data_IF_465012108635
#
_entry.id   IF_465012108635
#
_cell.length_a   1.000
_cell.length_b   1.000
_cell.length_c   1.000
_cell.angle_alpha   90.00
_cell.angle_beta   90.00
_cell.angle_gamma   90.00
#
_symmetry.space_group_name_H-M   'P 1'
#
loop_
_entity.id
_entity.type
_entity.pdbx_description
1 polymer ?
#
# COMPACT_ATOMS: atom_id res chain seq x y z
N UNK A 1 9.53 -5.71 -11.51
CA UNK A 1 9.39 -4.18 -10.57
C UNK A 1 9.03 -4.83 -9.20
N UNK A 2 8.67 -3.37 -8.60
CA UNK A 2 7.72 -3.79 -7.39
C UNK A 2 6.23 -3.54 -7.63
N UNK A 3 5.54 -4.01 -6.87
CA UNK A 3 4.05 -3.90 -7.04
C UNK A 3 3.59 -2.11 -6.73
N UNK A 4 4.21 -0.98 -6.15
CA UNK A 4 4.24 0.15 -6.35
C UNK A 4 4.39 0.81 -8.03
N UNK A 5 5.55 -0.37 -8.36
CA UNK A 5 5.36 0.38 -9.91
C UNK A 5 4.77 -0.48 -11.03
N UNK A 6 4.57 -1.48 -10.72
CA UNK A 6 3.50 -2.48 -11.19
C UNK A 6 1.96 -1.76 -11.28
N UNK A 7 1.32 -1.56 -10.39
CA UNK A 7 0.03 -0.89 -9.68
C UNK A 7 0.05 0.71 -9.69
N UNK A 8 0.44 1.34 -9.55
CA UNK A 8 0.99 2.93 -9.71
C UNK A 8 1.74 3.50 -10.25
N UNK A 9 2.56 3.33 -10.90
CA UNK A 9 3.76 3.69 -12.06
C UNK A 9 4.92 3.58 -11.52
N UNK A 10 5.88 3.33 -12.26
CA UNK A 10 7.10 4.13 -11.94
C UNK A 10 7.63 4.75 -11.39
N UNK A 11 6.81 6.07 -11.14
CA UNK A 11 6.85 7.22 -10.64
C UNK A 11 6.71 7.29 -9.41
N UNK A 12 5.88 6.62 -8.87
CA UNK A 12 5.48 6.32 -7.48
C UNK A 12 6.86 5.76 -6.87
N UNK A 13 7.24 4.26 -7.54
CA UNK A 13 8.14 3.85 -6.89
C UNK A 13 9.80 4.91 -6.69
N UNK A 14 9.77 5.79 -7.99
CA UNK A 14 10.51 6.77 -7.91
C UNK A 14 10.94 7.74 -6.20
N UNK A 15 9.83 7.72 -6.34
CA UNK A 15 9.16 8.95 -5.34
C UNK A 15 9.10 8.13 -3.66
N UNK A 16 8.71 6.82 -3.79
CA UNK A 16 8.90 6.23 -2.10
C UNK A 16 10.44 6.24 -2.23
N UNK A 17 10.96 6.22 -3.21
CA UNK A 17 12.61 6.08 -3.10
C UNK A 17 13.61 7.09 -2.75
N UNK A 18 12.86 8.14 -3.23
CA UNK A 18 13.53 9.62 -2.43
C UNK A 18 12.85 10.16 -1.62
N UNK A 19 11.70 9.78 -1.18
CA UNK A 19 11.12 10.32 0.22
C UNK A 19 11.39 9.88 1.57
N UNK A 20 11.39 8.17 1.77
CA UNK A 20 12.15 7.74 2.70
C UNK A 20 10.81 7.02 3.68
N UNK A 21 11.26 6.79 4.48
CA UNK A 21 10.34 6.54 5.56
C UNK A 21 9.44 7.85 6.17
N UNK A 22 8.43 8.00 5.78
CA UNK A 22 7.70 9.19 6.19
C UNK A 22 6.95 8.94 7.21
N UNK A 23 6.97 10.05 8.11
CA UNK A 23 5.79 9.84 9.71
C UNK A 23 4.65 9.92 9.05
N UNK A 24 3.47 9.40 9.20
CA UNK A 24 2.37 9.18 8.35
C UNK A 24 1.21 9.81 9.99
N UNK A 25 1.66 9.72 11.36
CA UNK A 25 1.46 10.46 12.11
C UNK A 25 1.38 11.70 12.28
N UNK A 26 2.71 12.20 12.38
CA UNK A 26 2.82 13.46 11.95
C UNK A 26 2.66 14.57 10.84
N UNK A 27 2.49 13.83 9.68
CA UNK A 27 2.05 14.34 8.89
C UNK A 27 0.41 14.61 8.66
N UNK A 28 0.08 13.31 8.84
CA UNK A 28 -1.89 13.68 9.45
C UNK A 28 -2.03 14.76 10.22
N UNK A 29 -1.38 14.99 10.79
CA UNK A 29 -1.39 15.74 12.12
C UNK A 29 -1.34 17.50 11.93
N UNK A 30 -0.03 17.41 11.44
CA UNK A 30 0.73 18.78 10.84
C UNK A 30 -0.32 19.29 9.23
N UNK A 31 -0.71 18.59 8.61
CA UNK A 31 -1.10 19.09 7.37
C UNK A 31 -3.06 18.33 7.42
N UNK A 32 -3.61 18.12 8.78
CA UNK A 32 -5.09 17.92 9.00
C UNK A 32 -5.07 17.38 7.92
N UNK A 33 -4.29 16.41 7.27
CA UNK A 33 -4.84 14.89 6.26
C UNK A 33 -5.40 13.75 7.24
N UNK A 34 -6.57 13.36 6.59
CA UNK A 34 -6.75 11.93 7.28
C UNK A 34 -5.18 10.72 6.83
N UNK A 35 -5.24 9.71 7.83
CA UNK A 35 -4.21 8.89 8.21
C UNK A 35 -3.73 8.00 6.60
N UNK A 36 -4.81 7.38 6.02
CA UNK A 36 -5.52 6.44 5.19
C UNK A 36 -4.74 7.77 3.94
N UNK A 37 -5.40 8.95 4.02
CA UNK A 37 -4.64 10.12 2.68
C UNK A 37 -3.11 10.66 2.56
N UNK A 38 -2.43 9.69 3.50
CA UNK A 38 -0.76 10.51 3.19
C UNK A 38 -0.66 9.50 2.41
N UNK A 39 -0.02 10.09 1.91
CA UNK A 39 1.00 9.96 0.30
C UNK A 39 2.40 9.34 0.54
N UNK A 40 3.57 9.06 -0.43
CA UNK A 40 4.82 8.17 0.36
C UNK A 40 5.52 9.48 0.44
N UNK A 41 5.10 10.57 0.30
CA UNK A 41 6.01 11.84 0.86
C UNK A 41 5.33 12.41 1.95
N UNK A 42 4.25 12.00 2.69
CA UNK A 42 4.02 12.71 3.60
C UNK A 42 3.03 13.85 2.90
N UNK A 43 2.58 14.55 1.94
CA UNK A 43 1.96 15.06 1.23
C UNK A 43 0.34 14.14 1.28
N UNK A 44 -0.60 15.07 0.72
CA UNK A 44 -1.89 14.76 0.51
C UNK A 44 -1.94 14.04 -0.55
N UNK A 45 -2.85 12.62 -0.70
CA UNK A 45 -2.74 11.67 -1.67
C UNK A 45 -3.65 10.37 -1.54
N UNK A 46 -4.73 10.74 -2.44
CA UNK A 46 -5.95 10.42 -2.63
C UNK A 46 -6.44 8.66 -2.29
N UNK A 47 -4.91 7.83 -2.61
CA UNK A 47 -4.62 6.48 -2.90
C UNK A 47 -3.21 6.75 -2.00
N UNK A 48 -3.31 7.45 -0.88
CA UNK A 48 -1.43 7.64 0.01
C UNK A 48 -1.81 6.14 0.50
N UNK A 49 -2.79 5.71 1.10
CA UNK A 49 -2.68 4.60 1.53
C UNK A 49 -2.51 2.93 1.13
N UNK A 50 -3.19 2.91 -0.03
CA UNK A 50 -2.66 1.62 -0.80
C UNK A 50 -0.94 1.58 -1.18
N UNK A 51 -0.58 3.16 -1.75
CA UNK A 51 0.64 2.90 -2.35
C UNK A 51 1.78 2.67 -1.37
N UNK A 52 1.47 3.43 0.15
CA UNK A 52 2.55 2.42 0.89
C UNK A 52 2.34 1.16 1.51
N UNK A 53 1.07 0.62 1.68
CA UNK A 53 0.57 -0.68 1.60
C UNK A 53 1.87 -1.35 0.17
N UNK A 54 1.63 -0.93 -1.24
CA UNK A 54 2.32 -1.78 -2.00
C UNK A 54 3.77 -1.23 -1.96
N UNK A 55 4.51 -0.26 -1.18
CA UNK A 55 5.65 -0.47 -0.95
C UNK A 55 6.23 -1.06 0.19
N UNK A 56 5.04 -1.63 1.01
CA UNK A 56 5.56 -2.47 1.91
C UNK A 56 5.64 -3.38 1.70
N UNK A 57 4.77 -4.31 0.69
CA UNK A 57 5.10 -5.45 0.06
C UNK A 57 6.19 -5.57 -0.55
N UNK A 58 6.69 -4.66 -1.22
CA UNK A 58 8.07 -4.08 -1.78
C UNK A 58 8.64 -4.84 -0.80
N UNK A 59 8.79 -3.81 -0.08
CA UNK A 59 9.77 -4.16 1.03
C UNK A 59 10.20 -5.31 1.59
N UNK A 60 8.44 -5.72 2.38
CA UNK A 60 8.54 -7.31 2.08
C UNK A 60 8.77 -8.70 1.75
N UNK A 61 9.71 -8.47 0.31
CA UNK A 61 10.01 -9.06 -0.70
C UNK A 61 8.44 -10.32 -1.60
N UNK A 62 7.39 -9.87 -1.39
CA UNK A 62 6.72 -10.72 -1.80
C UNK A 62 6.49 -10.23 -3.49
N UNK A 63 6.71 -11.31 -4.27
CA UNK A 63 6.54 -11.49 -5.77
C UNK A 63 5.62 -10.35 -6.37
N UNK A 64 6.14 -9.67 -6.90
CA UNK A 64 4.97 -8.50 -7.62
C UNK A 64 4.32 -9.42 -9.38
N UNK A 65 5.21 -10.78 -9.57
CA UNK A 65 4.34 -11.19 -10.65
C UNK A 65 3.42 -11.76 -10.20
N UNK A 66 2.93 -12.36 -9.04
CA UNK A 66 1.86 -12.49 -8.54
C UNK A 66 0.75 -11.80 -9.19
N UNK A 67 -0.59 -12.65 -9.14
CA UNK A 67 -1.96 -11.75 -9.81
C UNK A 67 -2.74 -11.02 -8.03
N UNK A 68 -1.78 -10.36 -7.53
CA UNK A 68 -2.58 -9.55 -6.79
C UNK A 68 -1.82 -8.04 -6.56
N UNK A 69 -3.70 -8.16 -6.21
CA UNK A 69 -3.56 -6.14 -6.74
C UNK A 69 -3.69 -5.53 -5.20
N UNK A 70 -3.46 -4.05 -5.23
CA UNK A 70 -3.61 -3.31 -3.73
C UNK A 70 -4.59 -2.04 -4.35
N UNK A 71 -6.10 -2.12 -3.60
CA UNK A 71 -6.76 -1.00 -3.36
C UNK A 71 -7.06 -0.32 -2.38
N UNK A 72 -7.87 0.45 -2.55
CA UNK A 72 -7.86 1.24 -0.71
C UNK A 72 -9.38 1.73 -0.69
N UNK A 73 -10.65 1.85 0.15
CA UNK A 73 -11.55 2.58 0.30
C UNK A 73 -11.67 3.20 1.14
N UNK A 74 -11.18 4.16 1.55
CA UNK A 74 -11.21 5.10 2.69
C UNK A 74 -9.85 4.75 3.41
N UNK A 75 -10.02 4.09 4.91
CA UNK A 75 -9.33 3.66 5.60
C UNK A 75 -9.35 2.08 5.91
N UNK A 76 -9.61 1.43 4.57
CA UNK A 76 -9.74 -0.24 4.43
C UNK A 76 -8.89 -0.70 3.03
N UNK A 77 -8.21 -1.59 3.36
CA UNK A 77 -7.09 -1.78 2.44
C UNK A 77 -8.39 -2.95 1.59
N UNK A 78 -7.93 -2.92 0.42
CA UNK A 78 -8.88 -4.08 -0.14
C UNK A 78 -7.62 -4.92 -1.33
N UNK A 79 -6.96 -5.82 -0.91
CA UNK A 79 -6.36 -6.64 -1.37
C UNK A 79 -6.93 -7.79 -2.16
N UNK A 80 -6.91 -7.73 -3.78
CA UNK A 80 -7.33 -8.31 -4.59
C UNK A 80 -6.44 -9.09 -5.38
N UNK A 81 -6.67 -10.45 -5.19
CA UNK A 81 -5.86 -12.20 -5.14
C UNK A 81 -6.30 -12.61 -6.46
N UNK A 82 -5.82 -13.07 -7.38
CA UNK A 82 -5.92 -14.38 -8.26
C UNK A 82 -5.40 -15.81 -7.17
N UNK A 83 -5.97 -16.87 -7.42
CA UNK A 83 -5.18 -18.47 -7.13
C UNK A 83 -4.26 -18.45 -7.03
N UNK A 84 -2.94 -18.28 -7.69
CA UNK A 84 -1.55 -17.99 -7.84
C UNK A 84 -0.74 -16.88 -6.74
N UNK A 85 -1.89 -15.97 -6.32
CA UNK A 85 -1.26 -15.18 -5.10
C UNK A 85 -2.09 -15.85 -3.64
N UNK A 86 -2.59 -16.99 -3.70
CA UNK A 86 -3.01 -17.47 -2.19
C UNK A 86 -2.15 -17.96 -1.58
N UNK A 87 -0.52 -18.23 -1.85
CA UNK A 87 0.27 -18.72 -0.57
C UNK A 87 1.13 -17.25 -0.45
N UNK A 88 0.94 -16.17 -0.94
CA UNK A 88 1.41 -14.81 -0.20
C UNK A 88 0.51 -14.01 0.19
N UNK A 89 -0.76 -14.44 0.27
CA UNK A 89 -2.13 -13.26 0.56
C UNK A 89 -2.20 -13.48 2.22
N UNK A 90 -1.53 -14.44 2.93
CA UNK A 90 -1.57 -13.93 4.69
C UNK A 90 -0.44 -13.39 5.31
N UNK A 91 1.12 -13.29 4.54
CA UNK A 91 2.13 -11.79 4.19
C UNK A 91 1.89 -10.77 3.63
N UNK A 92 1.07 -10.75 2.94
CA UNK A 92 0.54 -9.36 2.24
C UNK A 92 -0.13 -9.10 2.89
N UNK A 93 -1.30 -9.46 3.80
CA UNK A 93 -2.65 -9.09 4.70
C UNK A 93 -1.58 -8.31 5.66
N UNK A 94 -0.89 -9.01 6.53
CA UNK A 94 -0.19 -8.58 7.55
C UNK A 94 0.79 -8.13 7.47
N UNK A 95 1.20 -7.56 5.99
CA UNK A 95 1.83 -6.04 6.06
C UNK A 95 0.97 -4.98 5.79
N UNK A 96 -0.51 -5.03 5.02
CA UNK A 96 -1.34 -4.04 4.85
C UNK A 96 -1.67 -3.72 6.58
N UNK A 97 -1.99 -4.82 7.38
CA UNK A 97 -2.11 -4.32 8.41
C UNK A 97 -1.33 -3.61 9.80
N UNK A 98 0.44 -3.81 9.23
CA UNK A 98 1.17 -2.80 9.55
C UNK A 98 1.09 -1.32 9.25
N UNK A 99 0.50 -0.83 7.93
CA UNK A 99 0.75 0.54 7.62
C UNK A 99 -0.40 1.05 8.28
N UNK A 100 0.30 2.44 8.99
CA UNK A 100 -0.58 3.39 9.73
C UNK A 100 -0.86 4.06 8.79
N UNK A 101 -2.55 4.18 9.14
CA UNK A 101 -3.60 4.75 8.72
C UNK A 101 -4.46 3.24 7.77
N UNK A 102 -3.98 2.17 7.82
CA UNK A 102 -5.10 0.75 7.84
C UNK A 102 -5.93 0.62 9.10
N UNK A 103 -7.24 0.69 8.89
CA UNK A 103 -7.93 0.08 9.75
C UNK A 103 -8.71 -1.19 9.65
N UNK A 104 -8.54 -1.06 8.75
CA UNK A 104 -9.02 -3.16 8.27
C UNK A 104 -8.49 -3.53 6.46
N UNK A 105 -8.00 -4.86 6.56
CA UNK A 105 -7.86 -5.67 5.48
C UNK A 105 -8.95 -6.38 5.38
N UNK A 106 -9.42 -6.22 3.35
CA UNK A 106 -10.30 -6.93 2.96
C UNK A 106 -9.44 -7.96 1.79
N UNK A 107 -9.83 -8.72 2.10
CA UNK A 107 -8.92 -10.13 0.80
C UNK A 107 -10.18 -9.86 -0.09
N UNK A 108 -10.23 -9.98 -1.60
CA UNK A 108 -11.28 -10.66 -2.06
C UNK A 108 -10.60 -11.70 -3.27
N UNK A 109 -11.18 -11.90 -3.88
CA UNK A 109 -10.56 -13.20 -4.97
C UNK A 109 -11.04 -12.74 -6.22
N UNK A 110 -10.31 -12.40 -7.20
CA UNK A 110 -10.37 -11.67 -8.84
C UNK A 110 -11.05 -12.79 -9.55
N UNK A 111 -12.37 -12.63 -9.44
CA UNK A 111 -13.37 -13.68 -10.10
C UNK A 111 -13.83 -13.29 -11.37
#
# INVERSE_FOLDING_TARGET
MGFLGKLFGKKEEDKAKSAGKVAVAASSKNNSIAPEKVGLDGQFDESGLAKRVAQALDEAGIDDSVGLWVAQTGSTVVLKYNPDAEGVLAQAEKVAKGVEGATAVNTVPNS
#
